data_IF_683422926211
#
_entry.id   IF_683422926211
#
_cell.length_a   1.000
_cell.length_b   1.000
_cell.length_c   1.000
_cell.angle_alpha   90.00
_cell.angle_beta   90.00
_cell.angle_gamma   90.00
#
_symmetry.space_group_name_H-M   'P 1'
#
loop_
_entity.id
_entity.type
_entity.pdbx_description
1 polymer ?
#
# COMPACT_ATOMS: atom_id res chain seq x y z
N UNK A 1 -63.91 -34.97 -34.72
CA UNK A 1 -65.09 -34.13 -34.80
C UNK A 1 -65.86 -34.30 -33.42
N UNK A 2 -65.95 -32.87 -33.32
CA UNK A 2 -67.16 -32.08 -32.83
C UNK A 2 -67.33 -32.81 -31.83
N UNK A 3 -67.94 -32.31 -30.44
CA UNK A 3 -68.72 -31.25 -30.11
C UNK A 3 -68.06 -30.63 -28.58
N UNK A 4 -67.90 -29.42 -28.03
CA UNK A 4 -68.84 -28.01 -28.08
C UNK A 4 -69.84 -28.01 -26.79
N UNK A 5 -69.74 -27.43 -25.93
CA UNK A 5 -70.95 -26.72 -25.03
C UNK A 5 -71.41 -27.44 -23.87
N UNK A 6 -72.04 -27.26 -22.91
CA UNK A 6 -72.37 -25.83 -21.52
C UNK A 6 -72.22 -26.33 -20.16
N UNK A 7 -72.62 -25.72 -19.66
CA UNK A 7 -72.16 -24.98 -18.25
C UNK A 7 -72.46 -25.35 -16.74
N UNK A 8 -71.89 -24.68 -16.04
CA UNK A 8 -72.80 -24.66 -14.43
C UNK A 8 -72.04 -23.83 -13.45
N UNK A 9 -72.52 -22.81 -13.27
CA UNK A 9 -72.60 -22.11 -11.93
C UNK A 9 -72.41 -23.16 -10.58
N UNK A 10 -71.37 -22.92 -9.32
CA UNK A 10 -71.82 -23.25 -8.13
C UNK A 10 -70.89 -22.61 -7.32
N UNK A 11 -71.08 -21.56 -6.68
CA UNK A 11 -70.66 -20.88 -5.28
C UNK A 11 -70.19 -21.34 -4.57
N UNK A 12 -68.83 -21.28 -3.58
CA UNK A 12 -68.54 -20.92 -2.59
C UNK A 12 -66.98 -21.31 -2.16
N UNK A 13 -67.04 -19.60 -1.28
CA UNK A 13 -65.85 -19.11 -0.61
C UNK A 13 -65.05 -20.06 0.09
N UNK A 14 -63.79 -19.74 0.51
CA UNK A 14 -63.07 -19.95 1.55
C UNK A 14 -61.68 -19.36 1.06
N UNK A 15 -61.12 -18.54 1.61
CA UNK A 15 -60.26 -17.95 2.29
C UNK A 15 -59.48 -16.89 2.72
N UNK A 16 -59.07 -15.90 3.08
CA UNK A 16 -58.75 -14.57 3.52
C UNK A 16 -57.22 -15.04 3.48
N UNK A 17 -56.34 -13.80 2.75
CA UNK A 17 -55.51 -13.77 2.47
C UNK A 17 -55.23 -12.22 3.80
N UNK A 18 -54.88 -13.10 5.21
CA UNK A 18 -53.98 -11.94 6.24
C UNK A 18 -52.35 -11.93 5.31
N UNK A 19 -51.95 -10.66 5.62
CA UNK A 19 -50.89 -10.05 5.95
C UNK A 19 -49.80 -10.50 5.46
N UNK A 20 -49.16 -9.67 4.48
CA UNK A 20 -47.47 -9.43 4.11
C UNK A 20 -47.07 -7.93 4.98
N UNK A 21 -46.16 -8.56 6.19
CA UNK A 21 -45.66 -7.54 7.43
C UNK A 21 -44.45 -7.07 6.32
N UNK A 22 -44.83 -5.80 6.42
CA UNK A 22 -43.18 -5.12 6.00
C UNK A 22 -42.30 -4.94 7.15
N UNK A 23 -41.68 -6.28 7.43
CA UNK A 23 -40.16 -6.04 8.63
C UNK A 23 -39.07 -5.11 7.77
N UNK A 24 -39.64 -3.90 7.95
CA UNK A 24 -38.08 -3.29 8.20
C UNK A 24 -36.83 -3.64 9.09
N UNK A 25 -36.06 -4.21 8.84
CA UNK A 25 -34.92 -4.64 9.15
C UNK A 25 -34.18 -3.41 9.69
N UNK A 26 -33.80 -2.91 10.57
CA UNK A 26 -32.41 -1.87 10.81
C UNK A 26 -31.33 -1.91 10.10
N UNK A 27 -31.39 -0.81 9.23
CA UNK A 27 -29.78 -1.09 8.98
C UNK A 27 -28.45 -1.29 10.01
N UNK A 28 -28.03 -2.37 10.47
CA UNK A 28 -26.84 -2.27 11.36
C UNK A 28 -25.80 -1.20 10.80
N UNK A 29 -25.40 -0.72 11.80
CA UNK A 29 -23.89 0.05 11.42
C UNK A 29 -23.21 -1.05 11.34
N UNK A 30 -22.18 -0.59 10.20
CA UNK A 30 -20.93 -1.18 9.96
C UNK A 30 -19.91 -0.32 10.90
N UNK A 31 -19.49 -0.84 11.89
CA UNK A 31 -18.14 -0.36 12.14
C UNK A 31 -16.79 -0.17 11.53
N UNK A 32 -16.24 0.02 11.85
CA UNK A 32 -14.56 0.39 10.97
C UNK A 32 -14.32 -0.64 10.50
N UNK A 33 -14.95 -0.77 8.70
CA UNK A 33 -14.27 -2.10 8.17
C UNK A 33 -12.85 -1.80 8.10
N UNK A 34 -11.90 -2.71 9.24
CA UNK A 34 -10.70 -3.15 8.58
C UNK A 34 -10.27 -3.15 6.52
N UNK A 35 -10.01 -1.97 6.71
CA UNK A 35 -9.68 -1.92 5.03
C UNK A 35 -9.03 -2.94 4.76
N UNK A 36 -9.59 -4.04 3.92
CA UNK A 36 -9.02 -5.08 3.29
C UNK A 36 -7.64 -4.27 2.14
N UNK A 37 -6.58 -4.18 2.54
CA UNK A 37 -5.69 -3.40 1.51
C UNK A 37 -6.03 -3.21 -0.17
N UNK A 38 -6.11 -1.91 -0.24
CA UNK A 38 -6.24 -2.44 -1.92
C UNK A 38 -4.99 -2.78 -2.90
N UNK A 39 -5.22 -3.96 -3.32
CA UNK A 39 -4.53 -4.22 -4.12
C UNK A 39 -4.79 -3.60 -6.05
N UNK A 40 -3.17 -3.49 -6.16
CA UNK A 40 -3.14 -2.60 -7.43
C UNK A 40 -2.51 -3.42 -8.51
N UNK A 41 -2.07 -4.60 -8.05
CA UNK A 41 -1.43 -5.74 -8.94
C UNK A 41 -0.94 -6.80 -8.23
N UNK A 42 -1.48 -8.23 -8.94
CA UNK A 42 -0.68 -9.87 -8.70
C UNK A 42 0.08 -10.40 -9.32
N UNK A 43 1.15 -10.99 -8.86
CA UNK A 43 2.15 -12.17 -10.04
C UNK A 43 1.90 -12.94 -8.73
N UNK A 44 2.29 -14.20 -9.43
CA UNK A 44 1.75 -15.72 -8.84
C UNK A 44 1.68 -16.05 -7.89
N UNK A 45 0.17 -15.04 -7.85
CA UNK A 45 -0.32 -15.45 -6.27
C UNK A 45 -0.07 -14.36 -5.18
N UNK A 46 1.25 -13.80 -5.54
CA UNK A 46 1.19 -12.71 -4.73
C UNK A 46 0.48 -11.43 -5.09
N UNK A 47 0.61 -10.45 -4.08
CA UNK A 47 -0.04 -8.80 -4.12
C UNK A 47 0.53 -8.12 -3.97
N UNK A 48 0.48 -6.45 -4.71
CA UNK A 48 1.08 -5.46 -4.67
C UNK A 48 -0.22 -4.82 -4.44
N UNK A 49 0.51 -3.67 -2.96
CA UNK A 49 -0.96 -3.30 -2.24
C UNK A 49 -0.25 -1.68 -2.65
N UNK A 50 -1.45 -0.79 -2.49
CA UNK A 50 -1.23 0.60 -2.39
C UNK A 50 -0.11 0.70 -1.40
N UNK A 51 0.00 -0.05 0.08
CA UNK A 51 0.47 0.61 1.11
C UNK A 51 2.51 0.52 0.33
N UNK A 52 2.47 -0.91 -0.41
CA UNK A 52 3.62 -1.58 -1.08
C UNK A 52 4.70 -0.30 -1.71
N UNK A 53 3.04 0.14 -2.57
CA UNK A 53 3.85 0.99 -3.86
C UNK A 53 4.38 2.35 -3.53
N UNK A 54 3.37 2.70 -2.01
CA UNK A 54 3.75 4.49 -1.47
C UNK A 54 5.01 4.19 -0.64
N UNK A 55 5.28 3.17 0.04
CA UNK A 55 6.53 2.85 1.00
C UNK A 55 7.48 2.44 -0.33
N UNK A 56 7.55 2.27 -1.24
CA UNK A 56 8.89 1.86 -2.81
C UNK A 56 8.80 3.51 -3.12
N UNK A 57 7.39 4.29 -3.14
CA UNK A 57 7.97 5.57 -3.53
C UNK A 57 8.27 6.21 -2.79
N UNK A 58 8.51 6.38 -1.96
CA UNK A 58 9.30 6.87 -0.58
C UNK A 58 10.59 7.08 -0.62
N UNK A 59 11.26 5.79 -1.21
CA UNK A 59 12.56 5.88 -1.27
C UNK A 59 13.31 6.24 -2.43
N UNK A 60 12.50 7.04 -2.89
CA UNK A 60 13.05 7.78 -4.53
C UNK A 60 13.37 9.14 -3.75
N UNK A 61 13.94 10.03 -4.79
CA UNK A 61 14.06 11.62 -4.85
C UNK A 61 12.79 12.24 -4.46
N UNK A 62 12.68 13.11 -3.89
CA UNK A 62 11.27 14.10 -3.99
C UNK A 62 10.77 14.91 -4.85
N UNK A 63 11.66 14.84 -6.24
CA UNK A 63 11.51 15.28 -6.98
C UNK A 63 10.86 13.88 -8.51
N UNK A 64 11.41 13.07 -8.29
CA UNK A 64 10.91 11.71 -8.75
C UNK A 64 9.80 11.24 -8.39
N UNK A 65 9.50 11.72 -7.02
CA UNK A 65 8.20 11.34 -6.00
C UNK A 65 7.07 11.91 -7.04
N UNK A 66 7.50 13.32 -6.91
CA UNK A 66 6.25 14.56 -7.36
C UNK A 66 5.94 13.88 -8.73
N UNK A 67 6.92 14.02 -9.74
CA UNK A 67 7.13 13.63 -10.86
C UNK A 67 6.10 12.57 -11.53
N UNK A 68 6.19 11.32 -10.88
CA UNK A 68 5.42 9.92 -11.07
C UNK A 68 4.16 10.12 -10.32
N UNK A 69 4.22 11.00 -9.52
CA UNK A 69 2.53 11.35 -9.02
C UNK A 69 1.93 12.05 -9.38
N UNK A 70 2.33 13.24 -10.40
CA UNK A 70 1.69 13.70 -11.57
C UNK A 70 1.21 12.88 -12.31
N UNK A 71 1.99 12.33 -13.00
CA UNK A 71 1.77 11.55 -14.50
C UNK A 71 1.44 10.60 -14.16
N UNK A 72 0.03 9.65 -15.03
CA UNK A 72 -0.36 8.67 -14.91
C UNK A 72 0.08 7.67 -15.55
N UNK A 73 1.30 7.67 -16.86
CA UNK A 73 2.00 7.24 -17.31
C UNK A 73 3.31 6.53 -16.82
N UNK A 74 4.20 7.72 -15.78
CA UNK A 74 5.06 7.14 -14.75
C UNK A 74 4.64 5.94 -13.65
N UNK A 75 2.91 6.59 -13.44
CA UNK A 75 2.80 5.90 -12.07
C UNK A 75 2.38 4.37 -12.38
N UNK A 76 2.45 4.02 -13.56
CA UNK A 76 2.13 2.94 -14.09
C UNK A 76 3.10 2.03 -14.42
N UNK A 77 3.83 3.07 -15.01
CA UNK A 77 5.60 2.54 -15.50
C UNK A 77 5.78 1.58 -14.10
N UNK A 78 6.45 3.04 -13.17
CA UNK A 78 6.51 1.97 -11.34
C UNK A 78 6.13 1.66 -10.94
N UNK A 79 4.78 1.19 -10.93
CA UNK A 79 3.88 -0.03 -10.54
C UNK A 79 4.47 -1.38 -11.30
N UNK A 80 4.64 -1.56 -12.60
CA UNK A 80 5.56 -2.29 -12.93
C UNK A 80 6.97 -2.86 -13.24
N UNK A 81 7.75 -1.67 -12.97
CA UNK A 81 8.98 -1.92 -12.40
C UNK A 81 8.96 -2.67 -11.13
N UNK A 82 8.10 -2.25 -9.96
CA UNK A 82 7.83 -2.81 -8.59
C UNK A 82 7.19 -4.15 -8.94
N UNK A 83 6.48 -4.53 -9.37
CA UNK A 83 6.03 -5.99 -10.00
C UNK A 83 7.36 -6.67 -10.57
N UNK A 84 8.07 -6.56 -11.66
CA UNK A 84 9.07 -6.99 -12.24
C UNK A 84 10.29 -7.10 -10.86
N UNK A 85 10.71 -6.13 -10.30
CA UNK A 85 11.66 -6.42 -8.84
C UNK A 85 11.45 -7.15 -8.18
N UNK A 86 10.20 -6.90 -7.47
CA UNK A 86 9.32 -8.19 -6.59
C UNK A 86 9.09 -9.57 -7.40
N UNK A 87 9.52 -10.21 -8.64
CA UNK A 87 9.32 -11.86 -9.35
C UNK A 87 10.92 -11.54 -9.15
N UNK A 88 11.51 -11.02 -9.89
CA UNK A 88 13.30 -11.17 -9.76
C UNK A 88 13.38 -11.43 -8.50
N UNK A 89 13.11 -10.86 -7.88
CA UNK A 89 13.41 -11.78 -6.40
C UNK A 89 13.30 -12.65 -5.92
N UNK A 90 11.71 -13.01 -5.83
CA UNK A 90 11.40 -14.08 -5.98
C UNK A 90 12.01 -15.63 -6.26
N UNK A 91 12.12 -14.58 -7.73
CA UNK A 91 12.83 -15.85 -8.97
C UNK A 91 14.54 -16.56 -8.05
N UNK A 92 15.38 -15.36 -8.19
CA UNK A 92 16.55 -15.38 -7.19
C UNK A 92 16.28 -16.33 -6.13
N UNK A 93 15.56 -15.92 -4.88
CA UNK A 93 15.20 -16.83 -3.95
C UNK A 93 14.80 -18.15 -3.96
N UNK A 94 14.14 -18.37 -4.89
CA UNK A 94 13.68 -20.49 -5.43
C UNK A 94 14.98 -20.84 -6.33
N UNK A 95 15.67 -19.42 -6.89
CA UNK A 95 17.05 -20.22 -7.72
C UNK A 95 18.07 -20.56 -6.48
N UNK A 96 17.61 -20.37 -5.59
CA UNK A 96 18.53 -20.80 -4.79
C UNK A 96 20.16 -19.54 -4.14
N UNK A 97 20.22 -18.98 -4.69
CA UNK A 97 20.92 -17.63 -4.27
C UNK A 97 20.76 -17.69 -3.00
N UNK A 98 22.21 -18.47 -2.46
CA UNK A 98 22.04 -18.30 -0.50
C UNK A 98 23.21 -16.82 -0.31
N UNK A 99 22.70 -16.34 0.70
CA UNK A 99 23.65 -15.76 1.64
C UNK A 99 25.01 -16.19 1.78
N UNK A 100 25.66 -15.19 1.36
CA UNK A 100 27.39 -15.95 2.03
C UNK A 100 27.98 -15.05 2.52
N UNK A 101 29.05 -15.43 2.95
CA UNK A 101 29.85 -14.47 4.03
C UNK A 101 29.68 -12.66 3.71
N UNK A 102 30.34 -12.41 2.19
CA UNK A 102 30.18 -11.07 1.43
C UNK A 102 28.80 -10.42 1.94
N UNK A 103 28.04 -11.18 1.55
CA UNK A 103 26.63 -10.71 1.47
C UNK A 103 25.89 -10.26 2.64
N UNK A 104 26.34 -11.08 3.99
CA UNK A 104 26.08 -10.96 5.21
C UNK A 104 26.81 -9.59 5.45
N UNK A 105 28.10 -10.07 5.90
CA UNK A 105 29.02 -8.35 5.94
C UNK A 105 28.59 -7.28 4.99
N UNK A 106 28.04 -7.15 4.26
CA UNK A 106 27.38 -5.96 3.52
C UNK A 106 25.85 -5.47 4.18
N UNK A 107 25.39 -6.57 4.70
CA UNK A 107 24.19 -6.47 5.38
C UNK A 107 24.05 -5.93 6.74
N UNK A 108 25.22 -6.15 7.34
CA UNK A 108 25.58 -5.74 8.30
C UNK A 108 25.82 -3.96 8.61
N UNK A 109 26.90 -4.00 7.59
CA UNK A 109 27.81 -2.51 7.31
C UNK A 109 26.43 -1.74 6.74
N UNK A 110 25.43 -2.03 6.49
CA UNK A 110 24.28 -1.37 5.82
C UNK A 110 23.41 -0.99 7.39
N UNK A 111 23.03 -1.94 8.07
CA UNK A 111 22.21 -1.93 9.55
C UNK A 111 22.89 -1.07 10.68
N UNK A 112 24.48 -1.17 10.19
CA UNK A 112 24.92 -0.11 11.12
C UNK A 112 25.13 1.48 10.53
N UNK A 113 25.26 1.93 9.50
CA UNK A 113 24.73 3.02 8.53
C UNK A 113 23.12 3.33 8.81
N UNK A 114 22.35 2.27 8.98
CA UNK A 114 21.08 2.93 9.59
C UNK A 114 20.73 3.23 10.74
N UNK A 115 21.25 2.80 11.70
CA UNK A 115 21.52 2.58 12.97
C UNK A 115 22.04 4.36 13.24
N UNK A 116 23.17 4.32 12.66
CA UNK A 116 23.90 5.56 13.27
C UNK A 116 22.91 6.87 12.46
N UNK A 117 22.44 6.24 11.20
CA UNK A 117 21.30 7.79 10.79
C UNK A 117 20.43 7.85 11.40
N UNK A 118 19.58 7.08 12.02
CA UNK A 118 18.49 7.31 13.07
C UNK A 118 19.07 8.20 14.18
N UNK A 119 20.46 7.50 15.00
CA UNK A 119 20.98 8.39 15.96
C UNK A 119 21.30 9.74 15.26
N UNK A 120 21.95 10.24 14.69
CA UNK A 120 22.26 11.39 14.39
C UNK A 120 20.63 12.37 14.29
N UNK A 121 19.58 11.64 13.56
CA UNK A 121 18.64 12.64 13.70
C UNK A 121 18.09 12.62 14.70
N UNK A 122 17.81 11.83 15.55
CA UNK A 122 17.33 11.58 16.62
C UNK A 122 17.54 12.37 17.85
N UNK A 123 19.07 12.75 17.99
CA UNK A 123 19.88 13.10 18.99
C UNK A 123 20.60 14.70 18.17
N UNK A 124 19.95 15.74 17.69
CA UNK A 124 20.65 16.75 17.16
C UNK A 124 21.58 17.57 18.55
N UNK A 125 21.03 17.32 19.89
CA UNK A 125 21.61 18.38 20.73
C UNK A 125 23.14 18.29 21.23
N UNK A 126 24.11 17.43 20.27
CA UNK A 126 25.56 17.38 20.32
C UNK A 126 25.82 18.24 18.98
N UNK A 127 25.03 18.49 18.23
CA UNK A 127 25.37 18.96 16.84
C UNK A 127 25.02 20.55 16.37
N UNK A 128 24.08 21.07 17.86
CA UNK A 128 24.44 22.47 17.33
C UNK A 128 25.56 23.48 17.77
N UNK A 129 26.23 23.62 16.48
CA UNK A 129 26.80 24.64 16.26
C UNK A 129 26.80 25.86 16.60
N UNK A 130 27.45 27.00 17.45
CA UNK A 130 26.76 28.15 17.87
C UNK A 130 27.56 29.20 17.06
N UNK A 131 26.83 30.27 17.10
CA UNK A 131 27.02 31.71 16.21
C UNK A 131 28.54 32.03 16.96
N UNK A 132 28.91 31.60 17.54
CA UNK A 132 30.70 32.39 18.44
C UNK A 132 31.32 31.05 17.60
N UNK A 133 31.22 29.30 17.88
CA UNK A 133 32.16 28.68 17.53
C UNK A 133 32.13 28.68 15.97
N UNK A 134 31.17 29.35 15.05
CA UNK A 134 31.32 29.41 13.67
C UNK A 134 31.78 31.12 13.46
N UNK A 135 31.51 31.86 14.03
CA UNK A 135 32.58 33.02 13.57
C UNK A 135 33.83 33.39 13.96
N UNK A 136 33.86 32.11 15.39
CA UNK A 136 35.47 31.53 15.81
C UNK A 136 36.02 30.87 14.42
N UNK A 137 35.57 29.78 13.72
CA UNK A 137 36.21 29.51 12.72
C UNK A 137 36.49 30.25 11.69
N UNK A 138 35.62 30.92 11.52
CA UNK A 138 35.43 31.90 9.97
C UNK A 138 36.49 32.83 10.09
N UNK A 139 36.92 33.56 11.55
CA UNK A 139 37.93 34.07 11.64
C UNK A 139 39.71 33.35 11.45
N UNK A 140 39.51 32.17 11.43
CA UNK A 140 41.01 31.56 12.34
C UNK A 140 41.56 31.11 10.37
N UNK A 141 40.00 31.11 9.56
CA UNK A 141 40.06 30.17 7.89
C UNK A 141 39.97 31.39 6.95
N UNK A 142 40.24 32.17 7.60
CA UNK A 142 39.55 33.68 6.41
C UNK A 142 40.66 33.69 5.36
N UNK A 143 41.74 32.51 5.06
CA UNK A 143 42.32 32.56 3.69
C UNK A 143 41.35 31.08 2.72
N UNK A 144 40.41 30.84 3.21
CA UNK A 144 39.84 29.73 2.37
C UNK A 144 38.22 30.47 1.87
N UNK A 145 37.98 31.48 2.25
CA UNK A 145 36.51 31.92 1.69
C UNK A 145 37.34 33.34 1.62
#
# INVERSE_FOLDING_TARGET
>A
MKRLIIPLLALLLLTGAAQAQKKTTPLKKKGPTSASPQVLATFDGEKITVQDYQEALKTLPAQLQWAIAQNRNLRAKFLDNLVTKKMLVKTAKESGVKEDQEMRRRIEEFKNELILGKYLREKPEHLKVTDQEAKAYYDKHKKEF
#
